data_IF_004334470803
#
_entry.id   IF_004334470803
#
_cell.length_a   1.000
_cell.length_b   1.000
_cell.length_c   1.000
_cell.angle_alpha   90.00
_cell.angle_beta   90.00
_cell.angle_gamma   90.00
#
_symmetry.space_group_name_H-M   'P 1'
#
loop_
_entity.id
_entity.type
_entity.pdbx_description
1 polymer ?
#
# COMPACT_ATOMS: atom_id res chain seq x y z
N UNK A 1 -14.88 23.07 -1.23
CA UNK A 1 -14.07 22.40 -0.64
C UNK A 1 -14.27 21.13 0.45
N UNK A 2 -13.69 20.01 0.07
CA UNK A 2 -14.49 19.00 0.84
C UNK A 2 -13.64 18.66 2.34
N UNK A 3 -14.42 18.87 3.48
CA UNK A 3 -13.53 18.51 4.85
C UNK A 3 -13.48 17.26 5.00
N UNK A 4 -13.21 15.82 4.07
CA UNK A 4 -13.05 15.02 4.23
C UNK A 4 -11.29 15.03 4.53
N UNK A 5 -11.11 15.87 3.38
CA UNK A 5 -9.16 15.69 3.27
C UNK A 5 -8.60 16.07 4.59
N UNK A 6 -9.31 17.35 5.06
CA UNK A 6 -8.94 17.63 6.37
C UNK A 6 -8.99 17.32 7.69
N UNK A 7 -10.21 16.19 7.67
CA UNK A 7 -10.33 15.05 8.44
C UNK A 7 -9.15 14.01 8.24
N UNK A 8 -8.65 14.11 6.77
CA UNK A 8 -8.00 12.85 7.27
C UNK A 8 -6.40 13.21 7.16
N UNK A 9 -6.29 14.59 6.85
CA UNK A 9 -4.84 14.93 7.66
C UNK A 9 -4.90 15.23 9.43
N UNK A 10 -6.04 15.43 9.69
CA UNK A 10 -6.43 15.48 11.14
C UNK A 10 -5.73 14.57 11.32
N UNK A 11 -6.72 13.03 11.28
CA UNK A 11 -6.67 11.93 11.41
C UNK A 11 -5.18 11.06 11.48
N UNK A 12 -4.54 11.46 10.53
CA UNK A 12 -2.99 11.03 10.68
C UNK A 12 -2.03 11.88 12.04
N UNK A 13 -2.48 13.05 11.84
CA UNK A 13 -1.67 13.79 12.92
C UNK A 13 -1.75 13.47 14.29
N UNK A 14 -3.44 12.91 14.51
CA UNK A 14 -3.63 12.73 15.73
C UNK A 14 -2.74 10.88 16.31
N UNK A 15 -2.83 10.50 14.87
CA UNK A 15 -2.55 8.94 14.93
C UNK A 15 -1.32 8.90 15.21
N UNK A 16 -0.38 9.39 14.30
CA UNK A 16 1.50 9.80 14.57
C UNK A 16 1.83 10.75 16.00
N UNK A 17 0.97 11.42 16.50
CA UNK A 17 1.34 11.94 18.25
C UNK A 17 0.74 10.64 19.18
N UNK A 18 -0.04 10.32 18.69
CA UNK A 18 -0.11 8.82 19.67
C UNK A 18 0.86 7.53 19.75
N UNK A 19 0.80 7.56 18.37
CA UNK A 19 1.96 6.64 17.83
C UNK A 19 3.25 6.78 18.89
N UNK A 20 3.79 8.28 18.72
CA UNK A 20 4.79 8.41 19.84
C UNK A 20 4.94 8.60 21.13
N UNK A 21 4.10 8.97 21.39
CA UNK A 21 3.54 9.13 22.92
C UNK A 21 3.12 7.68 23.79
N UNK A 22 2.88 6.96 23.04
CA UNK A 22 1.97 5.85 23.94
C UNK A 22 2.09 4.62 23.38
N UNK A 23 1.95 4.45 22.11
CA UNK A 23 1.83 2.88 20.99
C UNK A 23 3.16 2.54 21.03
N UNK A 24 4.31 3.64 20.72
CA UNK A 24 5.92 2.90 20.58
C UNK A 24 6.22 2.02 21.77
N UNK A 25 5.94 2.81 22.83
CA UNK A 25 6.24 1.78 24.26
C UNK A 25 5.50 0.72 24.27
N UNK A 26 4.36 0.29 23.92
CA UNK A 26 3.56 -0.56 23.83
C UNK A 26 3.68 -1.83 23.07
N UNK A 27 4.06 -1.15 22.29
CA UNK A 27 4.55 -1.93 20.63
C UNK A 27 5.84 -2.91 21.33
N UNK A 28 7.00 -2.07 21.57
CA UNK A 28 8.18 -2.65 21.81
C UNK A 28 8.19 -4.01 22.93
N UNK A 29 6.42 -3.82 23.75
CA UNK A 29 6.40 -4.69 25.02
C UNK A 29 5.71 -6.17 23.99
N UNK A 30 4.95 -5.89 22.71
CA UNK A 30 4.19 -7.19 22.36
C UNK A 30 4.78 -7.65 20.95
N UNK A 31 4.21 -8.31 20.44
CA UNK A 31 5.31 -9.40 19.33
C UNK A 31 4.29 -7.92 18.29
N UNK A 32 5.75 -8.28 17.70
CA UNK A 32 5.38 -6.30 16.26
C UNK A 32 4.63 -7.17 15.28
N UNK A 33 3.98 -8.70 15.15
CA UNK A 33 2.55 -8.70 14.42
C UNK A 33 1.63 -7.93 14.94
N UNK A 34 1.72 -7.69 16.11
CA UNK A 34 0.13 -6.46 16.40
C UNK A 34 0.34 -4.86 16.24
N UNK A 35 1.95 -4.58 16.15
CA UNK A 35 2.09 -3.59 15.23
C UNK A 35 1.99 -3.03 13.54
N UNK A 36 1.86 -4.35 13.22
CA UNK A 36 1.67 -4.59 11.72
C UNK A 36 0.10 -4.48 11.09
N UNK A 37 -0.36 -5.33 12.16
CA UNK A 37 -1.76 -5.67 11.88
C UNK A 37 -2.35 -3.92 12.27
N UNK A 38 -2.26 -3.38 13.21
CA UNK A 38 -2.50 -1.84 13.43
C UNK A 38 -2.12 -0.98 11.98
N UNK A 39 -1.16 -0.76 11.77
CA UNK A 39 -0.57 -0.13 10.76
C UNK A 39 -1.49 -0.28 9.39
N UNK A 40 -2.10 -1.83 8.77
CA UNK A 40 -2.93 -2.24 8.27
C UNK A 40 -4.13 -1.75 8.23
N UNK A 41 -4.58 -1.86 9.36
CA UNK A 41 -6.23 -1.24 9.93
C UNK A 41 -5.75 0.31 9.96
N UNK A 42 -5.31 0.82 10.13
CA UNK A 42 -5.26 2.53 10.67
C UNK A 42 -5.08 2.90 8.81
N UNK A 43 -4.39 2.19 8.31
CA UNK A 43 -3.57 2.97 6.59
C UNK A 43 -5.59 2.78 6.33
N UNK A 44 -6.10 1.62 6.22
CA UNK A 44 -7.23 1.35 5.32
C UNK A 44 -7.96 2.03 6.02
N UNK A 45 -8.41 2.61 6.75
CA UNK A 45 -9.47 3.77 7.61
C UNK A 45 -9.08 4.88 7.07
N UNK A 46 -7.71 5.41 7.10
CA UNK A 46 -7.12 6.87 6.42
C UNK A 46 -7.87 6.62 5.10
N UNK A 47 -7.27 5.56 4.32
CA UNK A 47 -7.67 5.60 2.74
C UNK A 47 -9.26 5.66 2.71
N UNK A 48 -10.28 5.17 3.42
CA UNK A 48 -11.84 5.65 3.72
C UNK A 48 -11.81 6.76 3.30
N UNK A 49 -11.40 7.73 4.28
CA UNK A 49 -11.57 9.18 4.52
C UNK A 49 -11.05 9.79 3.07
N UNK A 50 -10.10 9.34 2.50
CA UNK A 50 -9.48 10.25 1.36
C UNK A 50 -10.24 9.45 -0.01
N UNK A 51 -10.62 8.26 -0.07
CA UNK A 51 -11.41 8.49 -1.61
C UNK A 51 -12.72 8.67 -1.62
N UNK A 52 -13.48 8.60 -0.56
CA UNK A 52 -15.10 9.56 -0.18
C UNK A 52 -15.09 10.75 -0.71
N UNK A 53 -16.15 11.50 -0.91
CA UNK A 53 -16.08 12.84 -1.38
C UNK A 53 -17.35 13.36 -0.20
N UNK A 54 -17.73 12.28 0.26
CA UNK A 54 -18.90 12.36 1.23
C UNK A 54 -18.69 11.89 2.46
N UNK A 55 -18.60 12.46 3.45
CA UNK A 55 -18.35 11.90 5.03
C UNK A 55 -19.31 10.66 5.21
N UNK A 56 -20.89 10.86 4.77
CA UNK A 56 -21.56 9.95 5.46
C UNK A 56 -21.43 8.88 4.57
N UNK A 57 -21.21 8.80 3.24
CA UNK A 57 -20.68 7.48 2.79
C UNK A 57 -19.30 6.68 3.01
N UNK A 58 -18.64 7.75 3.67
CA UNK A 58 -17.04 7.11 4.10
C UNK A 58 -17.49 6.59 5.44
N UNK A 59 -18.40 6.63 6.55
CA UNK A 59 -18.86 6.44 8.02
C UNK A 59 -19.96 4.91 7.08
N UNK A 60 -20.36 4.92 6.62
CA UNK A 60 -21.09 3.85 5.96
C UNK A 60 -20.48 2.86 5.49
N UNK A 61 -19.31 3.05 4.50
CA UNK A 61 -18.40 2.14 4.49
C UNK A 61 -17.31 1.34 5.30
N UNK A 62 -17.17 2.12 6.57
CA UNK A 62 -16.63 2.15 7.97
C UNK A 62 -17.26 0.96 8.32
N UNK A 63 -18.60 1.38 8.33
CA UNK A 63 -19.54 0.15 9.52
C UNK A 63 -19.53 -0.67 8.49
N UNK A 64 -19.21 -0.73 7.00
CA UNK A 64 -19.35 -2.14 6.43
C UNK A 64 -17.44 -3.02 6.67
N UNK A 65 -16.59 -2.17 6.77
CA UNK A 65 -15.45 -2.56 6.93
C UNK A 65 -15.79 -3.65 8.46
N UNK A 66 -15.97 -3.21 9.43
CA UNK A 66 -16.04 -3.60 11.13
C UNK A 66 -17.18 -4.41 11.02
N UNK A 67 -17.94 -5.01 9.97
CA UNK A 67 -19.55 -5.83 10.54
C UNK A 67 -20.30 -5.33 9.86
N UNK A 68 -20.73 -4.12 10.06
CA UNK A 68 -21.91 -3.18 10.25
C UNK A 68 -22.63 -4.17 9.09
N UNK A 69 -24.21 -3.96 8.40
CA UNK A 69 -24.95 -3.90 8.05
C UNK A 69 -25.54 -5.16 7.33
N UNK A 70 -25.04 -5.93 8.22
CA UNK A 70 -24.93 -7.36 7.64
C UNK A 70 -24.65 -7.89 6.55
N UNK A 71 -23.45 -7.34 5.81
CA UNK A 71 -23.08 -7.74 5.08
C UNK A 71 -22.07 -9.12 4.69
N UNK A 72 -22.01 -9.56 3.84
CA UNK A 72 -21.66 -11.24 3.87
C UNK A 72 -20.07 -11.29 3.64
N UNK A 73 -19.45 -11.84 4.67
CA UNK A 73 -17.65 -11.66 4.66
C UNK A 73 -16.97 -11.93 3.35
N UNK A 74 -18.37 -13.17 2.36
CA UNK A 74 -18.00 -13.01 0.77
C UNK A 74 -18.86 -12.53 0.19
N UNK A 75 -18.86 -12.19 -1.29
CA UNK A 75 -19.71 -12.42 -2.38
C UNK A 75 -19.31 -13.06 -3.35
N UNK A 76 -20.37 -13.32 -4.74
CA UNK A 76 -19.65 -13.63 -6.18
C UNK A 76 -18.52 -12.49 -6.78
N UNK A 77 -19.35 -11.56 -6.56
CA UNK A 77 -18.47 -10.62 -6.80
C UNK A 77 -17.17 -10.30 -6.41
N UNK A 78 -16.57 -10.34 -4.97
CA UNK A 78 -15.59 -10.33 -4.07
C UNK A 78 -14.46 -11.52 -4.62
N UNK A 79 -15.15 -12.45 -5.16
CA UNK A 79 -14.36 -13.48 -6.05
C UNK A 79 -14.36 -13.28 -7.68
N UNK A 80 -15.15 -13.04 -8.07
CA UNK A 80 -14.50 -12.17 -9.30
C UNK A 80 -13.95 -11.22 -9.37
N UNK A 81 -13.90 -10.16 -8.75
CA UNK A 81 -12.72 -9.45 -8.97
C UNK A 81 -11.66 -9.84 -7.96
N UNK A 82 -11.66 -10.63 -6.93
CA UNK A 82 -9.62 -11.56 -6.90
C UNK A 82 -9.80 -12.08 -8.02
N UNK A 83 -10.36 -13.39 -8.42
CA UNK A 83 -9.94 -13.99 -9.79
C UNK A 83 -9.21 -13.10 -10.93
N UNK A 84 -10.24 -12.29 -11.24
CA UNK A 84 -9.62 -11.26 -12.43
C UNK A 84 -8.39 -10.47 -12.08
N UNK A 85 -8.60 -10.17 -10.96
CA UNK A 85 -6.39 -9.59 -10.58
C UNK A 85 -5.55 -10.48 -10.25
N UNK A 86 -5.87 -12.11 -9.72
CA UNK A 86 -5.03 -12.73 -9.07
C UNK A 86 -3.95 -12.56 -10.06
N UNK A 87 -3.36 -12.61 -10.84
CA UNK A 87 -2.28 -12.45 -11.20
C UNK A 87 -1.89 -11.18 -10.88
N UNK A 88 -2.25 -10.26 -11.30
CA UNK A 88 -1.66 -8.98 -10.61
C UNK A 88 -1.13 -8.98 -8.57
N UNK A 89 -2.22 -9.46 -8.25
CA UNK A 89 -1.76 -9.45 -6.61
C UNK A 89 -0.65 -10.34 -6.37
N UNK A 90 -0.38 -11.30 -7.46
CA UNK A 90 0.92 -12.16 -6.68
C UNK A 90 1.81 -11.46 -7.51
N UNK A 91 2.06 -10.99 -8.72
CA UNK A 91 3.20 -9.80 -9.35
C UNK A 91 3.13 -8.74 -7.83
N UNK A 92 2.04 -7.97 -7.46
CA UNK A 92 2.18 -6.97 -6.27
C UNK A 92 2.85 -7.20 -4.48
N UNK A 93 2.36 -8.55 -4.71
CA UNK A 93 2.80 -9.35 -3.30
C UNK A 93 4.29 -9.75 -3.65
N UNK A 94 4.84 -9.99 -4.67
CA UNK A 94 6.56 -10.37 -5.26
C UNK A 94 7.28 -9.33 -4.82
N UNK A 95 6.55 -7.93 -5.61
CA UNK A 95 7.19 -6.96 -5.81
C UNK A 95 6.96 -6.29 -4.59
N UNK A 96 6.57 -6.35 -3.33
CA UNK A 96 6.07 -5.78 -2.42
C UNK A 96 7.72 -6.29 -1.15
N UNK A 97 7.77 -7.36 -1.74
CA UNK A 97 8.54 -8.28 -0.55
C UNK A 97 10.11 -7.96 -0.54
N UNK A 98 10.82 -7.99 0.18
CA UNK A 98 12.53 -7.62 -0.49
C UNK A 98 12.83 -8.67 -0.79
N UNK A 99 12.00 -9.68 -1.95
CA UNK A 99 12.66 -10.94 -2.50
C UNK A 99 13.59 -10.67 -3.25
N UNK A 100 13.79 -9.75 -4.31
CA UNK A 100 14.61 -9.28 -5.22
C UNK A 100 16.11 -8.84 -4.69
N UNK A 101 15.69 -8.16 -3.25
CA UNK A 101 17.08 -8.23 -2.55
C UNK A 101 17.92 -8.95 -1.68
N UNK A 102 17.04 -9.97 -1.46
CA UNK A 102 17.43 -11.13 -0.21
C UNK A 102 17.96 -12.48 -1.96
N UNK A 103 17.08 -12.16 -3.30
CA UNK A 103 18.07 -13.36 -3.69
C UNK A 103 18.98 -12.51 -4.54
N UNK A 104 19.38 -11.82 -4.78
CA UNK A 104 20.71 -10.98 -5.54
C UNK A 104 21.47 -11.15 -4.10
N UNK A 105 21.27 -11.22 -2.72
CA UNK A 105 22.11 -11.04 -1.63
C UNK A 105 22.99 -12.59 -1.49
N UNK A 106 22.13 -13.53 -1.97
CA UNK A 106 22.03 -15.34 -2.01
C UNK A 106 22.78 -15.48 -2.80
N UNK A 107 22.71 -14.68 -4.27
CA UNK A 107 23.55 -15.45 -5.38
C UNK A 107 25.27 -14.32 -5.23
N UNK A 108 25.09 -13.42 -5.11
CA UNK A 108 26.42 -12.25 -4.31
C UNK A 108 27.16 -13.63 -3.73
N UNK A 109 26.54 -14.05 -2.46
CA UNK A 109 27.47 -14.99 -1.45
C UNK A 109 27.45 -16.67 -1.71
N UNK A 110 27.02 -17.19 -2.81
CA UNK A 110 27.77 -18.76 -3.90
C UNK A 110 28.56 -18.44 -4.85
N UNK A 111 28.63 -17.23 -5.33
CA UNK A 111 29.53 -17.21 -6.31
C UNK A 111 31.04 -16.46 -6.30
N UNK A 112 32.46 -16.99 -6.60
CA UNK A 112 33.74 -16.59 -6.53
C UNK A 112 33.58 -15.26 -7.90
N UNK A 113 32.74 -14.77 -8.53
CA UNK A 113 32.95 -14.04 -9.41
C UNK A 113 32.00 -12.77 -8.94
N UNK A 114 32.05 -12.44 -8.04
CA UNK A 114 31.43 -11.05 -6.99
C UNK A 114 32.03 -9.73 -7.26
N UNK A 115 32.84 -9.09 -8.20
CA UNK A 115 33.12 -8.16 -9.81
C UNK A 115 32.08 -7.93 -10.54
N UNK A 116 31.89 -9.01 -11.57
CA UNK A 116 30.94 -8.91 -12.68
C UNK A 116 29.26 -8.59 -12.04
N UNK A 117 29.08 -9.14 -11.43
CA UNK A 117 27.73 -9.68 -11.00
C UNK A 117 27.43 -8.22 -10.39
N UNK A 118 28.12 -7.43 -9.36
CA UNK A 118 27.82 -6.26 -9.14
C UNK A 118 27.87 -5.30 -9.86
N UNK A 119 28.54 -5.35 -11.10
CA UNK A 119 28.72 -4.27 -11.98
C UNK A 119 27.27 -4.22 -12.90
N UNK A 120 27.08 -5.11 -12.82
CA UNK A 120 25.78 -5.59 -14.02
C UNK A 120 24.36 -5.15 -12.95
N UNK A 121 24.52 -5.36 -11.47
CA UNK A 121 23.41 -5.23 -10.42
C UNK A 121 23.50 -3.98 -10.45
N UNK A 122 24.68 -3.14 -10.69
CA UNK A 122 24.45 -1.52 -10.29
C UNK A 122 24.18 -0.93 -11.82
N UNK A 123 23.98 -1.37 -13.08
CA UNK A 123 23.13 -1.25 -13.93
C UNK A 123 21.64 -1.07 -14.56
N UNK A 124 21.57 -2.56 -14.13
CA UNK A 124 19.97 -3.30 -14.38
C UNK A 124 19.58 -2.60 -13.58
N UNK A 125 19.47 -2.37 -12.16
CA UNK A 125 18.33 -1.67 -11.12
C UNK A 125 18.31 -0.21 -11.47
N UNK A 126 19.04 0.73 -12.15
CA UNK A 126 18.82 1.84 -12.77
C UNK A 126 17.56 1.93 -14.10
N UNK A 127 18.46 0.94 -15.04
CA UNK A 127 17.35 0.55 -16.04
C UNK A 127 16.12 0.23 -15.67
N UNK A 128 16.00 -1.14 -15.08
CA UNK A 128 14.48 -1.23 -14.26
C UNK A 128 13.70 -0.30 -13.59
N UNK A 129 14.22 0.44 -13.20
CA UNK A 129 13.58 1.79 -12.53
C UNK A 129 13.01 2.78 -13.32
N UNK A 130 13.76 3.00 -14.54
CA UNK A 130 13.49 3.84 -15.35
C UNK A 130 12.27 3.29 -16.53
N UNK A 131 12.41 1.77 -16.61
CA UNK A 131 11.50 1.19 -17.24
C UNK A 131 9.97 1.28 -16.30
N UNK A 132 9.90 0.76 -15.28
CA UNK A 132 9.02 1.01 -14.40
C UNK A 132 8.21 2.39 -14.34
N UNK A 133 9.28 3.06 -14.17
CA UNK A 133 8.56 4.76 -14.22
C UNK A 133 7.83 5.19 -15.59
N UNK A 134 8.34 5.03 -16.79
CA UNK A 134 8.21 5.04 -18.49
C UNK A 134 6.89 4.14 -18.32
N UNK A 135 6.51 2.62 -17.88
CA UNK A 135 5.31 2.34 -18.06
C UNK A 135 4.28 2.93 -16.51
N UNK A 136 4.79 3.41 -16.12
CA UNK A 136 4.02 4.02 -14.93
C UNK A 136 3.32 5.52 -15.82
N UNK A 137 4.24 6.09 -15.77
CA UNK A 137 3.40 7.25 -16.87
C UNK A 137 2.78 6.99 -17.88
N UNK A 138 3.14 5.91 -18.82
CA UNK A 138 2.16 5.12 -19.92
C UNK A 138 0.36 4.66 -19.19
N UNK A 139 0.46 4.20 -18.10
CA UNK A 139 -0.14 3.51 -17.56
C UNK A 139 -1.25 4.82 -17.13
N UNK A 140 -0.99 6.04 -16.75
CA UNK A 140 -1.61 6.98 -15.87
C UNK A 140 -2.18 8.08 -17.47
N UNK A 141 -0.96 7.91 -18.55
CA UNK A 141 -1.49 8.46 -19.74
C UNK A 141 -2.86 8.02 -20.64
N UNK A 142 -3.00 6.87 -20.92
CA UNK A 142 -4.06 5.87 -20.82
C UNK A 142 -5.26 5.92 -19.72
N UNK A 143 -5.59 6.09 -18.38
CA UNK A 143 -6.38 6.76 -17.90
C UNK A 143 -7.35 7.72 -18.41
N UNK A 144 -8.35 8.12 -19.23
CA UNK A 144 -8.17 9.82 -19.55
C UNK A 144 -9.40 9.94 -18.26
N UNK A 145 -9.34 10.22 -17.17
CA UNK A 145 -10.06 10.33 -16.14
C UNK A 145 -9.33 11.12 -14.82
N UNK A 146 -9.19 12.10 -14.92
CA UNK A 146 -8.89 13.25 -13.61
C UNK A 146 -7.62 13.07 -13.40
N UNK A 147 -6.44 13.29 -13.98
CA UNK A 147 -5.14 13.52 -13.64
C UNK A 147 -4.82 14.71 -12.94
N UNK A 148 -5.26 14.36 -11.32
CA UNK A 148 -5.09 14.65 -9.95
C UNK A 148 -6.16 14.47 -8.46
N UNK A 149 -5.55 13.42 -8.10
CA UNK A 149 -5.78 13.76 -6.43
C UNK A 149 -6.18 15.44 -6.07
N UNK A 150 -5.07 15.81 -6.27
CA UNK A 150 -4.75 17.62 -6.31
C UNK A 150 -5.92 18.66 -7.06
N UNK A 151 -6.65 18.26 -8.12
CA UNK A 151 -7.70 19.25 -8.53
C UNK A 151 -9.11 19.09 -7.72
N UNK A 152 -8.70 18.26 -6.37
CA UNK A 152 -9.93 18.37 -5.47
C UNK A 152 -9.38 19.34 -4.21
N UNK A 153 -8.44 19.51 -4.41
CA UNK A 153 -7.74 20.47 -3.20
C UNK A 153 -8.07 22.15 -3.52
#
# INVERSE_FOLDING_TARGET
ASWNFIIWGLYYFVLICVEKLFLLRLFERIPGIFSRIYLWAAVLVGWVFFYHTDLSQAFGFLGIMFGGNNAPVSSLEVSIYFWNNAAFLMIAFIACTPFFKRFSQKIEKCGRKGSLIRGLNSFVKPVFNIAVLILSVIFLAGQSYNPFMYFKF
#
